data_IF_158215364507
#
_entry.id   IF_158215364507
#
_cell.length_a   1.000
_cell.length_b   1.000
_cell.length_c   1.000
_cell.angle_alpha   90.00
_cell.angle_beta   90.00
_cell.angle_gamma   90.00
#
_symmetry.space_group_name_H-M   'P 1'
#
loop_
_entity.id
_entity.type
_entity.pdbx_description
1 polymer ?
#
# COMPACT_ATOMS: atom_id res chain seq x y z
N UNK A 1 25.73 0.20 -20.99
CA UNK A 1 25.53 -1.70 -21.52
C UNK A 1 24.79 -1.38 -23.05
N UNK A 2 25.90 -2.34 -23.81
CA UNK A 2 25.83 -2.70 -24.98
C UNK A 2 24.91 -3.29 -25.93
N UNK A 3 24.31 -2.10 -27.00
CA UNK A 3 22.63 -2.59 -27.55
C UNK A 3 23.03 -4.09 -28.31
N UNK A 4 24.39 -4.57 -28.49
CA UNK A 4 24.26 -5.47 -28.80
C UNK A 4 23.93 -7.19 -27.82
N UNK A 5 24.65 -6.57 -26.69
CA UNK A 5 23.90 -7.57 -25.79
C UNK A 5 22.58 -7.31 -25.13
N UNK A 6 21.91 -5.91 -24.91
CA UNK A 6 20.40 -6.08 -24.68
C UNK A 6 19.55 -7.01 -26.29
N UNK A 7 20.16 -6.62 -27.16
CA UNK A 7 19.20 -7.50 -27.86
C UNK A 7 19.62 -8.96 -28.60
N UNK A 8 20.65 -9.37 -27.90
CA UNK A 8 20.82 -10.56 -27.12
C UNK A 8 19.88 -11.44 -26.26
N UNK A 9 19.59 -10.45 -24.62
CA UNK A 9 19.05 -10.96 -24.01
C UNK A 9 17.54 -10.64 -24.65
N UNK A 10 16.84 -10.11 -25.33
CA UNK A 10 15.39 -9.94 -25.82
C UNK A 10 15.39 -10.88 -26.85
N UNK A 11 16.54 -11.81 -27.45
CA UNK A 11 16.00 -12.92 -28.27
C UNK A 11 16.31 -14.05 -27.53
N UNK A 12 16.78 -14.06 -26.37
CA UNK A 12 16.99 -15.80 -25.57
C UNK A 12 16.31 -15.73 -24.44
N UNK A 13 15.74 -14.47 -23.98
CA UNK A 13 15.28 -14.55 -22.65
C UNK A 13 15.85 -14.57 -21.32
N UNK A 14 17.34 -15.21 -21.66
CA UNK A 14 18.03 -15.29 -20.53
C UNK A 14 19.36 -14.36 -20.33
N UNK A 15 18.35 -13.23 -19.72
CA UNK A 15 19.49 -12.46 -19.36
C UNK A 15 20.33 -12.61 -17.92
N UNK A 16 21.63 -11.97 -17.83
CA UNK A 16 22.47 -12.68 -16.91
C UNK A 16 21.72 -11.85 -15.60
N UNK A 17 21.55 -12.48 -14.52
CA UNK A 17 20.92 -12.45 -13.26
C UNK A 17 22.26 -11.02 -12.65
N UNK A 18 23.63 -11.21 -12.82
CA UNK A 18 24.15 -10.22 -12.07
C UNK A 18 24.04 -9.10 -12.79
N UNK A 19 23.94 -8.77 -13.83
CA UNK A 19 23.68 -8.03 -14.97
C UNK A 19 22.21 -7.23 -14.80
N UNK A 20 21.47 -7.87 -14.61
CA UNK A 20 19.98 -6.87 -14.43
C UNK A 20 19.70 -6.83 -12.85
N UNK A 21 20.37 -7.24 -12.05
CA UNK A 21 20.63 -6.61 -10.42
C UNK A 21 20.82 -5.04 -10.60
N UNK A 22 22.58 -5.08 -11.10
CA UNK A 22 22.99 -3.41 -11.67
C UNK A 22 22.28 -2.61 -12.25
N UNK A 23 21.53 -3.53 -13.23
CA UNK A 23 20.44 -2.32 -14.41
C UNK A 23 19.51 -2.20 -12.99
N UNK A 24 19.15 -3.13 -12.40
CA UNK A 24 17.93 -2.36 -11.11
C UNK A 24 18.33 -1.56 -10.40
N UNK A 25 19.57 -1.43 -9.81
CA UNK A 25 20.22 -0.63 -8.91
C UNK A 25 20.27 0.96 -9.59
N UNK A 26 21.14 0.72 -11.08
CA UNK A 26 21.33 1.68 -11.95
C UNK A 26 20.01 2.91 -11.80
N UNK A 27 18.86 1.19 -12.08
CA UNK A 27 17.34 1.97 -11.88
C UNK A 27 16.54 2.68 -10.96
N UNK A 28 17.57 2.62 -9.46
CA UNK A 28 16.84 2.93 -8.11
C UNK A 28 16.32 1.74 -8.15
N UNK A 29 16.14 0.49 -8.15
CA UNK A 29 15.80 -0.31 -7.42
C UNK A 29 16.58 -1.22 -6.63
N UNK A 30 16.10 -1.98 -5.53
CA UNK A 30 16.55 -2.63 -4.66
C UNK A 30 16.13 -4.30 -4.83
N UNK A 31 16.67 -4.94 -5.79
CA UNK A 31 16.02 -6.12 -6.34
C UNK A 31 16.20 -7.26 -5.21
N UNK A 32 16.28 -7.56 -4.08
CA UNK A 32 16.72 -8.37 -3.37
C UNK A 32 15.90 -8.69 -2.44
N UNK A 33 15.42 -9.85 -1.89
CA UNK A 33 14.18 -10.19 -0.97
C UNK A 33 14.30 -9.24 0.17
N UNK A 34 13.05 -8.93 0.48
CA UNK A 34 12.58 -8.12 1.78
C UNK A 34 13.12 -6.93 1.69
N UNK A 35 13.38 -6.18 0.40
CA UNK A 35 13.65 -4.85 0.17
C UNK A 35 12.28 -4.17 -0.53
N UNK A 36 11.04 -4.89 -0.89
CA UNK A 36 9.82 -5.05 -1.32
C UNK A 36 9.48 -3.07 -1.04
N UNK A 37 9.19 -2.32 -2.19
CA UNK A 37 8.85 -1.06 -2.41
C UNK A 37 10.32 0.14 -1.57
N UNK A 38 11.87 -0.66 -1.42
CA UNK A 38 12.60 0.43 -1.00
C UNK A 38 13.10 1.24 -2.63
N UNK A 39 13.53 2.27 -2.30
CA UNK A 39 14.28 2.70 -3.54
C UNK A 39 15.51 3.52 -3.49
N UNK A 40 16.62 3.72 -4.13
CA UNK A 40 17.50 4.35 -4.12
C UNK A 40 17.57 5.31 -5.70
N UNK A 41 17.88 6.84 -4.73
CA UNK A 41 17.84 7.74 -5.70
C UNK A 41 18.99 8.57 -5.12
N UNK A 42 19.90 9.08 -6.16
CA UNK A 42 20.98 9.91 -6.22
C UNK A 42 22.09 8.94 -5.09
N UNK A 43 22.50 7.88 -4.36
CA UNK A 43 23.17 6.99 -3.90
C UNK A 43 22.49 6.68 -2.58
N UNK A 44 21.41 7.86 -1.95
CA UNK A 44 20.39 7.54 -0.79
C UNK A 44 19.51 6.33 -0.69
N UNK A 45 18.87 5.69 0.06
CA UNK A 45 18.06 4.60 0.46
C UNK A 45 17.12 5.08 0.95
N UNK A 46 15.71 4.80 0.32
CA UNK A 46 14.27 5.50 0.89
C UNK A 46 13.52 4.39 1.14
N UNK A 47 13.30 4.41 2.23
CA UNK A 47 11.97 3.30 3.19
C UNK A 47 10.35 3.64 2.17
N UNK A 48 9.85 2.37 1.73
CA UNK A 48 8.62 2.76 1.08
C UNK A 48 7.72 3.67 1.65
N UNK A 49 7.37 4.53 0.37
CA UNK A 49 6.69 5.80 0.96
C UNK A 49 6.86 6.87 1.76
N UNK A 50 8.82 7.22 1.76
CA UNK A 50 9.42 8.07 1.93
C UNK A 50 9.96 8.75 0.74
N UNK A 51 9.84 10.11 0.32
CA UNK A 51 10.01 10.68 -0.58
C UNK A 51 11.21 11.90 -0.12
N UNK A 52 11.56 11.98 1.17
CA UNK A 52 12.73 12.68 1.98
C UNK A 52 13.49 12.11 3.54
N UNK A 53 14.92 12.63 3.21
CA UNK A 53 15.55 11.66 4.72
C UNK A 53 15.95 10.28 3.98
N UNK A 54 16.57 10.56 2.72
CA UNK A 54 17.09 8.82 2.80
C UNK A 54 18.17 8.69 3.22
N UNK A 55 18.91 7.71 3.19
CA UNK A 55 20.15 6.96 4.19
C UNK A 55 21.20 7.08 3.34
N UNK A 56 22.13 8.04 3.71
CA UNK A 56 23.19 7.56 2.91
C UNK A 56 24.29 6.68 3.15
N UNK A 57 25.01 5.95 2.45
CA UNK A 57 25.56 4.56 2.65
C UNK A 57 26.34 4.47 3.83
N UNK A 58 27.10 5.57 4.41
CA UNK A 58 27.24 5.41 5.48
C UNK A 58 26.87 5.50 6.87
N UNK A 59 25.39 5.50 6.85
CA UNK A 59 24.75 5.18 7.62
C UNK A 59 23.73 3.81 7.76
N UNK A 60 24.38 3.35 7.21
CA UNK A 60 23.90 1.77 6.75
C UNK A 60 23.29 0.77 8.66
N UNK A 61 23.52 1.35 9.39
CA UNK A 61 23.32 0.73 10.43
C UNK A 61 21.82 1.50 11.04
N UNK A 62 21.34 2.50 10.69
CA UNK A 62 20.13 3.17 10.51
C UNK A 62 18.84 2.17 9.80
N UNK A 63 19.08 1.57 9.00
CA UNK A 63 18.10 0.79 8.42
C UNK A 63 17.58 -0.21 9.46
N UNK A 64 17.99 -1.38 10.13
CA UNK A 64 17.39 -1.76 11.00
C UNK A 64 16.47 -1.24 12.22
N UNK A 65 16.69 0.06 12.21
CA UNK A 65 15.23 0.77 12.93
C UNK A 65 14.67 1.74 12.37
N UNK A 66 14.48 1.77 10.88
CA UNK A 66 13.77 2.26 9.66
C UNK A 66 12.77 1.07 9.76
N UNK A 67 13.83 -0.44 8.82
CA UNK A 67 12.83 -1.41 8.79
C UNK A 67 11.76 -1.95 10.36
N UNK A 68 12.51 -1.91 11.41
CA UNK A 68 11.23 -2.02 12.35
C UNK A 68 10.03 -1.21 12.30
N UNK A 69 10.39 0.26 11.97
CA UNK A 69 9.32 1.61 11.95
C UNK A 69 8.70 1.23 11.38
N UNK A 70 8.99 0.53 9.72
CA UNK A 70 7.78 0.90 8.86
C UNK A 70 7.18 -0.85 8.97
N UNK A 71 7.35 -1.43 9.63
CA UNK A 71 6.56 -3.07 9.57
C UNK A 71 5.52 -2.69 11.17
N UNK A 72 5.96 -1.49 12.03
CA UNK A 72 5.21 -1.35 12.58
C UNK A 72 3.99 -0.32 12.27
N UNK A 73 4.36 0.32 11.59
CA UNK A 73 3.18 1.52 10.77
C UNK A 73 2.61 0.45 9.69
N UNK A 74 2.98 -0.11 9.07
CA UNK A 74 2.11 -1.11 8.43
C UNK A 74 1.41 -2.51 9.09
N UNK A 75 1.88 -2.53 10.26
CA UNK A 75 1.08 -3.07 10.91
C UNK A 75 -0.51 -2.31 11.52
N UNK A 76 -0.04 -1.34 11.73
CA UNK A 76 -0.85 -0.60 12.87
C UNK A 76 -1.87 0.23 11.59
N UNK A 77 -1.36 0.68 10.59
CA UNK A 77 -2.22 0.81 9.37
C UNK A 77 -3.14 0.20 8.92
N UNK A 78 -2.61 -1.59 8.81
CA UNK A 78 -3.46 -2.73 8.72
C UNK A 78 -4.91 -2.66 9.82
N UNK A 79 -4.44 -2.39 10.73
CA UNK A 79 -5.55 -2.42 11.82
C UNK A 79 -6.38 -1.25 11.83
N UNK A 80 -6.30 -0.03 11.17
CA UNK A 80 -6.64 0.75 11.29
C UNK A 80 -7.47 0.96 10.03
N UNK A 81 -7.51 -0.12 9.31
CA UNK A 81 -7.98 0.12 7.80
C UNK A 81 -9.29 -1.00 8.12
N UNK A 82 -9.11 -2.08 9.12
CA UNK A 82 -9.96 -2.84 9.32
C UNK A 82 -11.30 -2.25 10.45
N UNK A 83 -10.53 -1.07 11.01
CA UNK A 83 -11.70 -0.71 12.50
C UNK A 83 -12.57 0.42 11.06
N UNK A 84 -12.13 0.98 10.59
CA UNK A 84 -12.44 2.04 9.67
C UNK A 84 -13.85 1.25 8.76
N UNK A 85 -13.23 0.22 8.18
CA UNK A 85 -13.92 -0.75 7.42
C UNK A 85 -15.11 -0.71 8.30
N UNK A 86 -15.00 -1.63 9.69
CA UNK A 86 -16.16 -2.08 10.45
C UNK A 86 -17.28 -0.82 10.95
N UNK A 87 -16.50 0.46 11.33
CA UNK A 87 -16.95 1.39 11.34
C UNK A 87 -18.10 1.63 10.28
N UNK A 88 -17.55 1.91 8.88
CA UNK A 88 -18.70 2.42 7.73
C UNK A 88 -19.64 1.11 7.64
N UNK A 89 -19.75 -0.29 7.92
CA UNK A 89 -20.25 -1.29 7.90
C UNK A 89 -21.35 -0.75 8.67
N UNK A 90 -21.34 -0.37 10.24
CA UNK A 90 -21.97 -0.09 11.38
C UNK A 90 -22.76 1.23 10.91
N UNK A 91 -22.28 1.91 10.33
CA UNK A 91 -22.78 3.17 9.53
C UNK A 91 -23.69 2.96 8.93
N UNK A 92 -23.42 2.50 7.84
CA UNK A 92 -24.37 2.17 6.59
C UNK A 92 -25.63 0.96 7.29
N UNK A 93 -25.56 0.05 8.35
CA UNK A 93 -26.91 -0.32 8.76
C UNK A 93 -27.78 0.23 9.49
N UNK A 94 -26.87 1.35 10.58
CA UNK A 94 -27.83 2.21 10.90
C UNK A 94 -28.56 3.04 10.44
N UNK A 95 -27.76 3.47 8.84
CA UNK A 95 -28.57 4.19 8.30
C UNK A 95 -29.88 3.61 7.47
N UNK A 96 -29.93 2.45 7.30
CA UNK A 96 -31.04 0.83 6.30
C UNK A 96 -31.84 1.36 7.89
N UNK A 97 -31.75 1.01 8.85
CA UNK A 97 -32.52 0.49 10.19
C UNK A 97 -33.49 1.81 10.08
N UNK A 98 -32.86 3.27 10.32
CA UNK A 98 -33.44 4.25 10.55
C UNK A 98 -34.39 4.52 9.08
N UNK A 99 -33.92 3.99 7.57
CA UNK A 99 -34.67 4.65 7.07
C UNK A 99 -35.85 3.48 6.91
N UNK A 100 -35.97 2.30 7.19
CA UNK A 100 -36.78 1.26 7.49
C UNK A 100 -37.67 1.88 8.29
N UNK A 101 -37.53 2.25 9.66
CA UNK A 101 -38.28 2.61 10.99
C UNK A 101 -38.92 3.98 10.43
N UNK A 102 -38.65 4.76 9.42
CA UNK A 102 -39.41 6.14 9.36
C UNK A 102 -40.46 5.45 8.33
N UNK A 103 -40.41 4.71 6.85
CA UNK A 103 -41.34 3.58 6.27
C UNK A 103 -42.28 3.16 6.77
N UNK A 104 -42.19 2.55 8.12
CA UNK A 104 -42.95 1.80 9.05
C UNK A 104 -43.92 2.69 10.06
N UNK A 105 -43.59 3.82 10.21
CA UNK A 105 -43.99 4.92 11.25
C UNK A 105 -44.88 5.82 10.13
N UNK A 106 -44.36 6.07 8.81
CA UNK A 106 -45.40 6.70 7.54
C UNK A 106 -46.67 5.83 6.70
N UNK A 107 -46.02 4.40 6.94
CA UNK A 107 -47.46 3.30 6.56
C UNK A 107 -48.27 3.02 7.99
N UNK A 108 -48.15 3.03 9.16
CA UNK A 108 -48.70 2.99 10.42
C UNK A 108 -49.82 3.98 10.50
N UNK A 109 -49.29 5.52 10.18
CA UNK A 109 -49.89 6.84 9.91
C UNK A 109 -51.13 6.99 8.88
N UNK A 110 -50.48 6.37 7.20
CA UNK A 110 -51.62 6.24 6.32
C UNK A 110 -52.61 5.54 6.68
N UNK A 111 -52.59 3.93 7.70
CA UNK A 111 -53.46 3.37 8.16
C UNK A 111 -54.35 3.69 9.18
N UNK A 112 -53.79 4.85 10.13
CA UNK A 112 -54.69 5.96 10.89
C UNK A 112 -56.00 6.53 10.25
N UNK A 113 -55.20 7.43 9.57
CA UNK A 113 -55.94 8.57 8.64
C UNK A 113 -57.25 7.45 7.58
N UNK A 114 -57.49 6.96 7.48
CA UNK A 114 -57.80 5.48 6.76
C UNK A 114 -59.38 5.33 7.60
N UNK A 115 -58.96 5.14 8.90
CA UNK A 115 -60.07 4.94 9.84
C UNK A 115 -60.66 5.27 10.62
N UNK A 116 -61.15 6.87 10.44
CA UNK A 116 -61.59 8.04 11.00
C UNK A 116 -61.93 8.56 10.43
#
# INVERSE_FOLDING_TARGET
>A
MSPRTYRRWLSSGNPDPTAVRLLAILAGFVPWSGWDGWEMHNGYLFPPGYQRGGIPPGEFFALVFYRQQVSAYQESNAKLRVELQALKDECERLRVCGRALRAQLDLTRAKGSAHG
#
